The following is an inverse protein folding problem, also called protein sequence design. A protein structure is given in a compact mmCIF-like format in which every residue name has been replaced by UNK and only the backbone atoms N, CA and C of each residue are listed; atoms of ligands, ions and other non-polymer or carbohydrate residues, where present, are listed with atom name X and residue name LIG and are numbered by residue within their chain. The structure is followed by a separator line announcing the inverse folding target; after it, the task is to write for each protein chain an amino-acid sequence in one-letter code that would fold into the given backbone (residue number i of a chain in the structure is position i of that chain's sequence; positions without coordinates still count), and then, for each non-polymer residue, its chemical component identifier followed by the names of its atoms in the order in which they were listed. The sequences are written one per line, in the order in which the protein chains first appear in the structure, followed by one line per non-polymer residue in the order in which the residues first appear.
data_IF_272040715996
#
_entry.id   IF_272040715996
#
_cell.length_a   1.000
_cell.length_b   1.000
_cell.length_c   1.000
_cell.angle_alpha   90.00
_cell.angle_beta   90.00
_cell.angle_gamma   90.00
#
_symmetry.space_group_name_H-M   'P 1'
#
loop_
_entity.id
_entity.type
_entity.pdbx_description
1 polymer ?
#
# COMPACT_ATOMS: atom_id res chain seq x y z
N UNK A 1 -34.58 -12.45 -38.51
CA UNK A 1 -34.56 -14.19 -38.46
C UNK A 1 -33.11 -14.25 -38.24
N UNK A 2 -31.90 -13.62 -38.34
CA UNK A 2 -30.29 -13.93 -38.32
C UNK A 2 -29.77 -12.76 -37.14
N UNK A 3 -30.35 -12.61 -36.70
CA UNK A 3 -29.11 -11.84 -35.18
C UNK A 3 -29.60 -12.83 -33.62
N UNK A 4 -30.59 -13.93 -33.45
CA UNK A 4 -30.87 -14.86 -32.39
C UNK A 4 -30.13 -16.04 -32.46
N UNK A 5 -29.11 -15.97 -33.37
CA UNK A 5 -28.45 -17.74 -33.29
C UNK A 5 -27.42 -17.58 -32.66
N UNK A 6 -26.73 -16.30 -31.84
CA UNK A 6 -24.81 -16.20 -31.38
C UNK A 6 -25.03 -15.94 -30.10
N UNK A 7 -26.62 -15.85 -29.21
CA UNK A 7 -26.50 -15.69 -27.94
C UNK A 7 -26.87 -17.09 -26.90
N UNK A 8 -27.01 -17.90 -27.83
CA UNK A 8 -27.74 -18.89 -27.39
C UNK A 8 -26.41 -20.07 -26.85
N UNK A 9 -25.85 -19.99 -26.97
CA UNK A 9 -24.57 -20.65 -26.93
C UNK A 9 -23.44 -20.33 -25.75
N UNK A 10 -23.69 -19.48 -25.26
CA UNK A 10 -23.30 -18.24 -23.96
C UNK A 10 -23.63 -17.87 -22.95
N UNK A 11 -25.00 -18.51 -22.85
CA UNK A 11 -25.89 -17.76 -21.87
C UNK A 11 -26.27 -19.33 -20.60
N UNK A 12 -25.54 -20.49 -21.17
CA UNK A 12 -26.01 -22.04 -19.73
C UNK A 12 -24.64 -21.39 -19.29
N UNK A 13 -24.60 -20.63 -17.91
CA UNK A 13 -23.56 -21.13 -17.49
C UNK A 13 -23.69 -19.89 -15.91
N UNK A 14 -24.59 -18.35 -16.35
CA UNK A 14 -24.97 -17.36 -15.66
C UNK A 14 -25.98 -17.26 -14.72
N UNK A 15 -25.53 -18.00 -13.29
CA UNK A 15 -25.97 -17.66 -12.42
C UNK A 15 -27.25 -16.63 -12.07
N UNK A 16 -28.05 -16.68 -11.43
CA UNK A 16 -29.11 -15.67 -11.66
C UNK A 16 -29.18 -14.50 -10.17
N UNK A 17 -28.04 -14.83 -9.53
CA UNK A 17 -27.65 -14.57 -8.67
C UNK A 17 -26.30 -13.21 -9.02
N UNK A 18 -25.65 -13.52 -10.33
CA UNK A 18 -24.64 -12.28 -10.99
C UNK A 18 -25.59 -11.36 -11.51
N UNK A 19 -26.95 -11.39 -12.56
CA UNK A 19 -27.34 -10.95 -13.08
C UNK A 19 -27.91 -9.97 -11.72
N UNK A 20 -28.30 -10.49 -11.20
CA UNK A 20 -29.21 -9.54 -9.88
C UNK A 20 -27.92 -8.09 -9.02
N UNK A 21 -26.87 -8.83 -8.42
CA UNK A 21 -25.44 -7.62 -8.19
C UNK A 21 -25.32 -6.64 -9.47
N UNK A 22 -25.57 -7.40 -10.73
CA UNK A 22 -24.81 -6.37 -11.61
C UNK A 22 -26.23 -5.46 -11.88
N UNK A 23 -27.43 -5.84 -11.76
CA UNK A 23 -28.41 -5.18 -11.66
C UNK A 23 -28.63 -3.99 -10.45
N UNK A 24 -28.37 -4.19 -9.54
CA UNK A 24 -28.61 -3.52 -8.31
C UNK A 24 -26.86 -2.51 -8.06
N UNK A 25 -26.32 -2.73 -8.64
CA UNK A 25 -24.75 -1.95 -9.13
C UNK A 25 -25.61 -0.53 -9.63
N UNK A 26 -26.47 -0.93 -10.56
CA UNK A 26 -26.51 -0.22 -11.94
C UNK A 26 -28.20 0.91 -11.32
N UNK A 27 -28.38 1.33 -10.05
CA UNK A 27 -29.39 1.49 -9.42
C UNK A 27 -28.42 2.47 -8.32
N UNK A 28 -28.20 2.44 -7.73
CA UNK A 28 -27.27 3.19 -6.92
C UNK A 28 -25.39 3.45 -7.09
N UNK A 29 -25.49 4.93 -8.02
CA UNK A 29 -23.74 4.71 -8.43
C UNK A 29 -22.95 5.34 -7.44
N UNK A 30 -23.74 6.19 -6.53
CA UNK A 30 -22.85 7.41 -5.50
C UNK A 30 -22.88 6.73 -3.85
N UNK A 31 -22.41 5.61 -3.13
CA UNK A 31 -22.22 5.22 -2.24
C UNK A 31 -20.90 4.60 -2.19
N UNK A 32 -19.51 5.67 -1.47
CA UNK A 32 -18.35 5.02 -0.80
C UNK A 32 -18.75 4.74 0.65
N UNK A 33 -19.36 3.68 0.58
CA UNK A 33 -19.53 2.71 2.14
C UNK A 33 -18.44 2.71 2.07
N UNK A 34 -18.33 2.30 3.80
CA UNK A 34 -17.23 1.59 4.51
C UNK A 34 -17.92 0.76 4.49
N UNK A 35 -16.55 -0.61 3.56
CA UNK A 35 -17.70 -1.62 3.18
C UNK A 35 -18.17 -2.81 4.50
N UNK A 36 -17.38 -2.29 5.38
CA UNK A 36 -17.77 -3.10 6.67
C UNK A 36 -17.60 -2.45 7.73
N UNK A 37 -18.28 -2.42 9.07
CA UNK A 37 -18.49 -1.65 10.38
C UNK A 37 -18.00 -2.82 11.57
N UNK A 38 -16.76 -3.08 12.30
CA UNK A 38 -16.35 -3.68 12.81
C UNK A 38 -16.25 -2.71 14.23
N UNK A 39 -16.79 -3.06 15.29
CA UNK A 39 -17.19 -2.12 16.37
C UNK A 39 -17.78 -0.73 16.17
N UNK A 40 -17.40 0.28 16.57
CA UNK A 40 -17.20 1.63 15.76
C UNK A 40 -16.63 2.21 14.58
N UNK A 41 -15.68 1.29 14.24
CA UNK A 41 -14.53 1.38 13.54
C UNK A 41 -14.66 0.85 12.00
N UNK A 42 -15.25 1.98 11.03
CA UNK A 42 -14.98 1.65 9.81
C UNK A 42 -13.99 1.24 9.37
N UNK A 43 -14.10 0.26 7.98
CA UNK A 43 -12.92 -0.29 7.16
C UNK A 43 -13.32 -0.29 6.10
N UNK A 44 -12.20 0.21 5.02
CA UNK A 44 -12.45 -0.17 3.83
C UNK A 44 -12.43 -1.59 3.27
N UNK A 45 -13.32 -2.26 2.75
CA UNK A 45 -12.85 -3.57 2.35
C UNK A 45 -12.72 -3.26 1.04
N UNK A 46 -12.23 -4.44 -0.11
CA UNK A 46 -11.66 -4.22 -1.08
C UNK A 46 -10.11 -3.73 -1.42
N UNK A 47 -9.14 -5.24 -1.08
CA UNK A 47 -8.12 -5.40 -1.62
C UNK A 47 -8.21 -7.09 -2.02
N UNK A 48 -9.11 -6.85 -2.13
CA UNK A 48 -9.03 -8.86 -2.94
C UNK A 48 -8.57 -8.93 -4.68
N UNK A 49 -7.32 -9.55 -4.73
CA UNK A 49 -6.51 -10.00 -5.76
C UNK A 49 -7.42 -10.94 -5.29
N UNK A 50 -8.37 -11.85 -6.62
CA UNK A 50 -8.95 -13.12 -6.42
C UNK A 50 -8.29 -14.25 -6.04
N UNK A 51 -6.75 -14.08 -5.58
CA UNK A 51 -5.95 -14.69 -5.08
C UNK A 51 -5.67 -14.90 -3.58
N UNK A 52 -6.16 -13.71 -2.67
CA UNK A 52 -5.21 -14.17 -0.96
C UNK A 52 -6.46 -14.69 -0.81
N UNK A 53 -6.70 -15.60 -0.70
CA UNK A 53 -7.65 -16.95 -0.22
C UNK A 53 -6.40 -17.92 1.14
N UNK A 54 -6.49 -16.70 2.14
CA UNK A 54 -6.12 -17.09 3.24
C UNK A 54 -6.95 -18.62 3.01
N UNK A 55 -5.52 -19.75 3.78
CA UNK A 55 -6.82 -21.61 3.19
C UNK A 55 -7.28 -21.36 3.74
N UNK A 56 -8.84 -21.93 3.61
CA UNK A 56 -9.84 -22.77 4.08
C UNK A 56 -9.08 -23.08 5.68
N UNK A 57 -8.29 -24.08 5.39
CA UNK A 57 -7.26 -24.78 6.44
C UNK A 57 -6.80 -23.92 7.37
N UNK A 58 -6.81 -23.18 6.98
CA UNK A 58 -6.10 -21.86 8.70
C UNK A 58 -7.36 -21.15 9.73
N UNK A 59 -8.51 -20.75 8.41
CA UNK A 59 -9.28 -20.45 9.10
C UNK A 59 -10.93 -20.31 9.04
N UNK A 60 -11.32 -21.88 8.90
CA UNK A 60 -12.55 -22.49 8.70
C UNK A 60 -13.85 -21.71 8.43
N UNK A 61 -13.85 -20.70 9.93
CA UNK A 61 -15.03 -20.09 9.93
C UNK A 61 -14.87 -18.53 10.21
N UNK A 62 -14.29 -17.77 9.73
CA UNK A 62 -13.58 -16.46 9.74
C UNK A 62 -13.00 -15.43 8.28
N UNK A 63 -13.08 -14.71 8.43
CA UNK A 63 -11.79 -13.79 7.71
C UNK A 63 -10.99 -12.74 8.17
N UNK A 64 -10.06 -12.74 7.46
CA UNK A 64 -9.10 -12.00 7.77
C UNK A 64 -9.48 -10.93 6.97
N UNK A 65 -9.26 -9.18 7.12
CA UNK A 65 -9.63 -8.34 6.54
C UNK A 65 -8.20 -7.41 6.66
N UNK A 66 -7.90 -6.25 6.13
CA UNK A 66 -7.21 -5.53 6.09
C UNK A 66 -7.35 -4.05 6.03
N UNK A 67 -6.91 -3.26 7.51
CA UNK A 67 -6.97 -2.03 7.10
C UNK A 67 -6.02 -1.10 6.35
N UNK A 68 -6.45 0.25 5.66
CA UNK A 68 -5.38 1.13 5.10
C UNK A 68 -4.13 1.19 5.46
N UNK A 69 -3.48 0.97 6.83
CA UNK A 69 -2.55 1.21 7.07
C UNK A 69 -1.93 -0.21 7.37
N UNK A 70 -2.33 -1.22 6.72
CA UNK A 70 -1.94 -2.67 6.35
C UNK A 70 -2.01 -3.16 7.61
N UNK A 71 -2.69 -3.55 8.49
CA UNK A 71 -2.95 -3.96 9.78
C UNK A 71 -4.05 -5.06 9.97
N UNK A 72 -3.90 -6.15 10.10
CA UNK A 72 -5.31 -7.61 9.98
C UNK A 72 -6.00 -7.34 10.40
N UNK A 73 -7.43 -6.86 10.56
CA UNK A 73 -8.13 -6.87 11.36
C UNK A 73 -9.42 -8.26 10.87
N UNK A 74 -9.51 -8.75 12.06
CA UNK A 74 -10.55 -10.18 12.10
C UNK A 74 -11.81 -10.25 12.31
N UNK A 75 -12.27 -10.77 10.47
CA UNK A 75 -14.11 -10.64 10.60
C UNK A 75 -14.88 -12.02 10.40
N UNK A 76 -16.23 -12.07 10.35
CA UNK A 76 -16.78 -13.45 9.87
C UNK A 76 -17.59 -13.44 8.57
N UNK A 77 -16.79 -14.71 8.41
CA UNK A 77 -16.29 -15.01 6.87
C UNK A 77 -17.89 -14.49 5.73
N UNK A 78 -18.44 -14.07 6.43
CA UNK A 78 -20.16 -13.53 5.14
C UNK A 78 -20.91 -12.67 5.40
N UNK A 79 -20.53 -11.74 6.65
CA UNK A 79 -21.42 -11.03 7.10
C UNK A 79 -21.01 -9.93 7.97
N UNK A 80 -22.09 -8.69 8.16
CA UNK A 80 -22.10 -8.27 10.16
C UNK A 80 -22.04 -9.35 11.15
N UNK A 81 -21.27 -9.72 11.60
CA UNK A 81 -21.29 -10.72 12.46
C UNK A 81 -19.74 -11.16 13.70
N UNK A 82 -19.35 -11.20 14.56
CA UNK A 82 -18.62 -11.61 15.30
C UNK A 82 -17.33 -12.21 14.75
N UNK A 83 -15.85 -11.88 14.96
CA UNK A 83 -14.52 -12.18 14.67
C UNK A 83 -14.53 -13.97 14.87
N UNK A 84 -13.80 -14.60 14.45
CA UNK A 84 -13.76 -16.48 14.69
C UNK A 84 -13.07 -16.33 16.33
N UNK A 85 -13.44 -17.69 16.97
CA UNK A 85 -13.78 -17.67 18.51
C UNK A 85 -12.31 -18.14 19.04
N UNK A 86 -11.63 -17.21 19.93
CA UNK A 86 -10.41 -18.04 20.33
C UNK A 86 -10.68 -19.54 20.43
N UNK A 87 -9.40 -20.35 21.14
CA UNK A 87 -9.51 -21.58 21.07
C UNK A 87 -9.69 -21.86 22.94
N UNK A 88 -9.12 -20.52 23.54
CA UNK A 88 -9.29 -20.53 25.45
C UNK A 88 -9.63 -19.04 25.62
N UNK A 89 -10.21 -18.60 26.56
CA UNK A 89 -10.37 -17.46 27.48
C UNK A 89 -9.80 -17.51 28.14
N UNK A 90 -9.06 -15.80 28.10
CA UNK A 90 -7.70 -15.62 29.38
C UNK A 90 -8.46 -14.28 29.98
N UNK A 91 -7.92 -13.53 31.15
CA UNK A 91 -7.75 -12.28 31.36
C UNK A 91 -6.82 -11.34 30.98
N UNK A 92 -6.85 -10.27 30.76
CA UNK A 92 -6.15 -9.14 30.88
C UNK A 92 -6.89 -8.08 31.35
N UNK A 93 -6.51 -7.08 31.87
CA UNK A 93 -6.14 -6.21 32.83
C UNK A 93 -8.11 -6.18 33.47
N UNK A 94 -8.22 -7.47 34.18
CA UNK A 94 -9.14 -7.41 35.11
C UNK A 94 -10.19 -7.99 34.35
N UNK A 95 -10.50 -7.94 32.65
CA UNK A 95 -11.64 -8.30 32.11
C UNK A 95 -11.19 -9.69 31.20
N UNK A 96 -12.01 -10.88 31.01
CA UNK A 96 -12.05 -12.12 30.60
C UNK A 96 -12.17 -11.62 28.64
N UNK A 97 -11.01 -12.03 28.27
CA UNK A 97 -11.09 -11.90 26.70
C UNK A 97 -11.60 -13.45 26.01
N UNK A 98 -12.35 -13.42 25.41
CA UNK A 98 -12.77 -14.61 24.98
C UNK A 98 -12.97 -14.47 23.52
N UNK A 99 -12.66 -13.83 22.60
CA UNK A 99 -11.95 -13.51 21.10
C UNK A 99 -11.14 -12.98 20.82
N UNK A 100 -10.12 -14.06 20.43
CA UNK A 100 -9.02 -13.00 19.61
C UNK A 100 -9.02 -11.88 18.86
N UNK A 101 -9.96 -12.45 17.70
CA UNK A 101 -10.14 -11.45 16.74
C UNK A 101 -10.74 -10.12 17.17
N UNK A 102 -11.68 -9.92 18.06
CA UNK A 102 -12.05 -9.03 18.61
C UNK A 102 -11.23 -8.32 19.56
N UNK A 103 -10.36 -8.88 20.80
CA UNK A 103 -9.06 -7.83 21.50
C UNK A 103 -8.22 -7.41 19.95
N UNK A 104 -7.70 -8.48 19.03
CA UNK A 104 -7.13 -7.93 18.19
C UNK A 104 -7.56 -6.57 17.50
N UNK A 105 -8.93 -6.49 17.09
CA UNK A 105 -9.45 -5.50 16.75
C UNK A 105 -9.54 -4.15 16.94
N UNK A 106 -9.66 -4.54 18.79
CA UNK A 106 -9.54 -3.15 19.88
C UNK A 106 -7.94 -3.06 19.72
N UNK A 107 -6.79 -4.02 19.45
CA UNK A 107 -5.76 -3.24 19.20
C UNK A 107 -5.42 -2.64 18.23
N UNK A 108 -6.25 -3.04 16.70
CA UNK A 108 -5.70 -2.52 15.67
C UNK A 108 -6.36 -1.09 15.62
N UNK A 109 -7.62 -0.82 16.01
CA UNK A 109 -8.11 0.64 16.20
C UNK A 109 -7.64 1.59 17.20
N UNK A 110 -6.26 1.08 17.53
CA UNK A 110 -5.77 2.25 18.64
C UNK A 110 -4.10 2.20 18.11
N UNK A 111 -3.82 1.25 16.81
CA UNK A 111 -2.98 1.19 16.54
C UNK A 111 -2.36 2.04 15.42
N UNK A 112 -4.01 2.41 14.45
CA UNK A 112 -4.50 3.44 13.97
C UNK A 112 -4.63 4.75 14.32
N UNK A 113 -4.51 5.03 15.33
CA UNK A 113 -4.40 6.25 16.17
C UNK A 113 -3.23 6.67 16.29
N UNK A 114 -3.32 8.05 15.83
CA UNK A 114 -1.52 8.89 15.73
C UNK A 114 -0.93 8.83 17.07
N UNK A 115 -1.44 8.34 18.07
CA UNK A 115 -1.31 8.55 19.78
C UNK A 115 -0.37 7.77 19.91
N UNK A 116 1.12 8.09 20.50
CA UNK A 116 2.14 7.16 20.73
C UNK A 116 1.46 6.37 22.09
N UNK A 117 0.80 6.55 23.16
CA UNK A 117 0.41 6.08 24.37
C UNK A 117 -0.28 5.18 23.86
N UNK A 118 -1.58 5.34 23.07
CA UNK A 118 -2.24 4.17 22.24
C UNK A 118 -1.38 3.07 21.41
N UNK A 119 -0.59 3.40 20.83
CA UNK A 119 -0.01 2.56 20.27
C UNK A 119 1.03 1.80 21.28
N UNK A 120 1.71 1.91 21.96
CA UNK A 120 2.40 1.58 23.15
C UNK A 120 1.17 0.23 23.90
N UNK A 121 -0.39 0.99 23.97
CA UNK A 121 -1.16 0.06 24.38
C UNK A 121 -1.68 -0.83 23.70
N UNK A 122 -1.68 -0.90 22.25
CA UNK A 122 -1.80 -1.79 21.53
C UNK A 122 -0.91 -3.14 20.78
N UNK A 123 0.58 -2.71 21.26
CA UNK A 123 1.75 -3.18 21.29
C UNK A 123 1.61 -4.27 22.34
N UNK A 124 0.84 -4.02 23.77
CA UNK A 124 0.80 -4.54 25.06
C UNK A 124 -0.19 -5.45 24.85
N UNK A 125 -1.49 -5.41 24.26
CA UNK A 125 -2.50 -5.96 24.05
C UNK A 125 -2.42 -7.19 23.48
N UNK A 126 -1.45 -7.11 22.01
CA UNK A 126 -0.87 -7.69 20.86
C UNK A 126 -0.10 -9.07 21.77
N UNK A 127 0.47 -8.08 22.54
CA UNK A 127 1.76 -9.00 23.24
C UNK A 127 1.10 -10.23 23.83
N UNK A 128 0.09 -9.86 24.68
CA UNK A 128 -0.47 -10.61 25.71
C UNK A 128 -1.55 -11.31 24.98
N UNK A 129 -1.93 -11.06 23.64
CA UNK A 129 -2.73 -11.83 22.95
C UNK A 129 -2.23 -13.03 22.08
N UNK A 130 -0.94 -13.01 22.11
CA UNK A 130 0.40 -13.88 21.71
C UNK A 130 0.32 -14.78 22.63
N UNK A 131 0.13 -14.58 23.70
CA UNK A 131 0.76 -15.37 25.13
C UNK A 131 -0.45 -16.05 25.56
N UNK A 132 -1.24 -16.03 25.27
CA UNK A 132 -2.72 -16.54 25.06
C UNK A 132 -3.13 -17.35 24.41
N UNK A 133 -3.03 -17.12 22.99
CA UNK A 133 -3.20 -17.88 21.75
C UNK A 133 -1.85 -17.57 20.80
N UNK A 134 -0.95 -18.36 20.88
CA UNK A 134 -0.16 -17.94 20.05
C UNK A 134 -0.27 -18.35 18.50
N UNK A 135 -1.16 -18.95 18.21
CA UNK A 135 -1.53 -19.73 17.38
C UNK A 135 -2.55 -18.51 16.16
N UNK A 136 -2.96 -17.59 16.77
CA UNK A 136 -3.80 -16.62 15.84
C UNK A 136 -3.17 -15.40 15.37
N UNK A 137 -2.48 -16.08 14.12
CA UNK A 137 -1.34 -15.07 13.47
C UNK A 137 -1.34 -13.63 13.15
N UNK A 138 -2.87 -13.06 13.14
CA UNK A 138 -3.20 -11.59 13.09
C UNK A 138 -2.11 -11.00 14.52
N UNK A 139 -2.10 -11.36 15.38
CA UNK A 139 -1.56 -10.80 16.72
C UNK A 139 -0.38 -10.64 16.06
N UNK A 140 1.22 -12.02 15.46
CA UNK A 140 2.68 -11.66 15.14
C UNK A 140 2.26 -10.89 14.05
N UNK A 141 1.40 -10.82 13.20
CA UNK A 141 1.60 -10.02 11.51
C UNK A 141 1.30 -8.50 12.73
N UNK A 142 0.56 -8.23 12.91
CA UNK A 142 -0.19 -6.69 13.43
C UNK A 142 0.94 -6.19 14.29
N UNK A 143 1.66 -6.93 15.23
CA UNK A 143 2.79 -6.85 16.32
C UNK A 143 4.07 -6.40 15.39
N UNK A 144 4.71 -7.60 14.45
CA UNK A 144 5.35 -7.00 13.21
C UNK A 144 5.32 -5.94 12.48
N UNK A 145 3.92 -5.06 12.66
CA UNK A 145 3.87 -4.24 11.67
C UNK A 145 3.87 -2.76 12.60
N UNK A 146 3.65 -3.25 13.98
CA UNK A 146 3.41 -2.14 15.06
C UNK A 146 4.90 -1.92 15.11
N UNK A 147 5.98 -2.59 15.46
CA UNK A 147 7.11 -2.71 15.82
C UNK A 147 8.02 -2.18 14.57
N UNK A 148 7.30 -2.48 13.37
CA UNK A 148 7.66 -1.93 12.32
C UNK A 148 8.14 0.04 12.23
N UNK A 149 6.46 -0.10 12.63
CA UNK A 149 6.12 1.49 12.82
C UNK A 149 7.14 2.43 13.65
N UNK A 150 7.11 1.39 15.09
CA UNK A 150 8.01 2.47 15.98
C UNK A 150 9.47 2.12 15.34
N UNK A 151 10.00 1.61 14.75
CA UNK A 151 11.07 1.71 14.53
C UNK A 151 12.36 0.53 15.31
N UNK A 152 11.39 -0.21 15.60
CA UNK A 152 11.39 -1.73 16.34
C UNK A 152 12.03 -2.17 15.82
N UNK A 153 13.03 -2.54 14.44
CA UNK A 153 13.27 -3.52 13.36
C UNK A 153 13.18 -4.86 13.31
N UNK A 154 14.03 -5.36 14.98
CA UNK A 154 14.41 -6.58 14.75
C UNK A 154 13.39 -7.01 15.83
N UNK A 155 12.81 -6.88 16.53
CA UNK A 155 11.50 -7.22 16.85
C UNK A 155 10.78 -7.44 15.94
N UNK A 156 10.81 -6.85 14.70
CA UNK A 156 9.37 -6.60 13.96
C UNK A 156 9.82 -7.94 13.21
N UNK A 157 10.67 -8.23 12.79
CA UNK A 157 11.45 -9.29 12.17
C UNK A 157 11.18 -10.37 12.61
N UNK A 158 11.44 -10.06 13.80
CA UNK A 158 11.38 -11.80 14.57
C UNK A 158 9.72 -11.89 14.83
N UNK A 159 8.97 -11.03 14.45
CA UNK A 159 7.79 -11.21 14.98
C UNK A 159 6.83 -11.93 13.51
N UNK A 160 7.64 -11.20 12.29
CA UNK A 160 7.44 -12.04 11.26
C UNK A 160 7.76 -13.03 10.67
N UNK A 161 8.73 -13.05 11.09
CA UNK A 161 9.77 -15.00 10.89
C UNK A 161 8.50 -15.84 11.35
N UNK A 162 7.81 -15.90 12.76
CA UNK A 162 7.24 -16.23 13.17
C UNK A 162 5.49 -16.71 12.93
N UNK A 163 5.60 -15.49 12.25
CA UNK A 163 4.29 -14.69 11.58
C UNK A 163 4.58 -16.25 10.26
N UNK A 164 5.18 -16.90 9.36
CA UNK A 164 5.69 -16.89 8.35
C UNK A 164 5.89 -18.71 8.78
N UNK A 165 5.99 -19.04 9.83
CA UNK A 165 5.86 -20.22 10.52
C UNK A 165 4.43 -20.67 9.98
N UNK A 166 3.71 -19.94 11.10
CA UNK A 166 1.97 -19.96 11.13
C UNK A 166 1.64 -20.16 9.70
N UNK A 167 1.59 -19.32 8.77
CA UNK A 167 1.16 -18.89 7.75
C UNK A 167 1.78 -18.39 6.41
N UNK A 168 2.74 -19.93 6.16
CA UNK A 168 3.94 -19.83 4.98
C UNK A 168 3.01 -18.93 3.44
N UNK A 169 2.06 -19.28 3.28
CA UNK A 169 2.08 -18.16 1.98
C UNK A 169 1.19 -17.04 2.20
N UNK A 170 1.57 -16.49 2.77
CA UNK A 170 0.98 -15.04 3.24
C UNK A 170 2.17 -14.21 2.61
N UNK A 171 2.20 -13.59 1.65
CA UNK A 171 3.22 -12.92 0.55
C UNK A 171 3.74 -11.78 1.66
N UNK A 172 2.28 -11.16 1.86
CA UNK A 172 2.81 -9.61 2.94
C UNK A 172 3.59 -10.02 3.80
N UNK A 173 3.63 -11.03 4.40
CA UNK A 173 5.04 -11.44 5.46
C UNK A 173 6.13 -11.32 4.89
N UNK A 174 6.51 -11.64 3.83
CA UNK A 174 7.64 -11.37 3.29
C UNK A 174 8.02 -10.23 2.69
N UNK A 175 7.22 -10.00 2.61
CA UNK A 175 7.16 -8.46 1.36
C UNK A 175 7.36 -7.46 2.91
N UNK A 176 7.00 -7.07 3.98
CA UNK A 176 7.32 -6.61 5.00
C UNK A 176 8.56 -6.95 5.63
N UNK A 177 8.81 -7.95 5.41
CA UNK A 177 10.72 -8.88 6.03
C UNK A 177 11.84 -7.92 4.74
N UNK A 178 11.25 -8.08 3.97
CA UNK A 178 12.55 -7.47 2.32
C UNK A 178 12.20 -5.97 2.98
N UNK A 179 11.39 -5.18 3.22
CA UNK A 179 11.73 -3.70 3.88
C UNK A 179 12.29 -3.65 5.11
N UNK A 180 12.10 -4.74 5.60
CA UNK A 180 12.93 -4.64 7.09
C UNK A 180 14.41 -4.67 6.49
N UNK A 181 14.40 -5.80 6.03
CA UNK A 181 15.83 -5.96 5.73
C UNK A 181 16.72 -4.74 5.06
N UNK A 182 16.08 -4.35 4.01
CA UNK A 182 16.36 -2.91 3.09
C UNK A 182 16.47 -1.73 4.25
N UNK A 183 15.69 -1.57 5.04
CA UNK A 183 15.98 -0.56 6.31
C UNK A 183 17.57 -0.90 7.05
N UNK A 184 17.65 -2.12 7.39
CA UNK A 184 19.07 -2.67 8.02
C UNK A 184 20.18 -2.79 7.37
N UNK A 185 19.95 -2.34 5.39
CA UNK A 185 21.14 -2.68 4.61
C UNK A 185 21.14 -3.73 4.50
N UNK A 186 20.25 -4.62 4.55
CA UNK A 186 20.95 -6.16 4.37
C UNK A 186 19.83 -6.39 3.39
N UNK A 187 21.15 -5.96 1.90
CA UNK A 187 20.42 -6.20 0.95
C UNK A 187 20.38 -7.57 0.31
N UNK A 188 21.20 -8.39 0.39
CA UNK A 188 20.94 -10.21 -0.20
C UNK A 188 19.70 -10.66 0.62
N UNK A 189 19.46 -10.42 1.86
CA UNK A 189 17.90 -10.72 2.39
C UNK A 189 17.19 -9.88 1.96
N UNK A 190 16.89 -8.82 2.02
CA UNK A 190 15.41 -7.98 0.91
C UNK A 190 15.32 -8.62 -0.18
N UNK A 191 16.12 -8.80 -1.03
CA UNK A 191 15.58 -9.38 -2.46
C UNK A 191 15.48 -11.08 -1.99
N UNK A 192 15.56 -11.69 -1.18
CA UNK A 192 15.69 -13.20 -1.20
C UNK A 192 13.60 -12.65 -0.78
N UNK A 193 13.87 -12.20 0.27
CA UNK A 193 11.99 -12.06 0.62
C UNK A 193 11.11 -11.49 -0.07
N UNK A 194 11.77 -10.51 -0.98
CA UNK A 194 11.11 -9.46 -2.07
C UNK A 194 10.30 -10.90 -3.17
N UNK A 195 11.63 -11.51 -3.91
CA UNK A 195 11.59 -12.25 -4.85
C UNK A 195 10.34 -13.44 -4.00
N UNK A 196 10.45 -14.05 -2.82
CA UNK A 196 9.33 -14.89 -2.38
C UNK A 196 8.13 -14.60 -2.06
N UNK A 197 7.88 -12.89 -1.65
CA UNK A 197 6.44 -12.25 -2.05
C UNK A 197 5.78 -12.74 -3.42
N UNK A 198 6.90 -12.23 -4.56
CA UNK A 198 6.60 -12.35 -5.69
C UNK A 198 6.40 -13.49 -6.16
N UNK A 199 6.85 -15.09 -5.38
CA UNK A 199 6.62 -15.95 -5.83
C UNK A 199 5.16 -16.49 -5.64
N UNK A 200 5.00 -16.03 -4.20
CA UNK A 200 3.68 -16.46 -3.78
C UNK A 200 2.31 -15.71 -4.19
N UNK A 201 2.81 -14.66 -4.61
CA UNK A 201 1.38 -14.24 -5.44
C UNK A 201 2.15 -12.91 -6.53
N UNK A 202 2.38 -13.60 -7.86
CA UNK A 202 2.67 -12.55 -9.09
C UNK A 202 1.58 -11.47 -9.73
N UNK A 203 0.43 -11.57 -8.94
CA UNK A 203 -0.88 -11.05 -9.83
C UNK A 203 -0.38 -9.55 -8.48
N UNK A 204 0.19 -9.45 -7.80
CA UNK A 204 0.21 -8.07 -6.82
C UNK A 204 1.14 -7.42 -7.00
N UNK A 205 0.79 -5.93 -7.57
CA UNK A 205 1.37 -4.97 -7.77
C UNK A 205 2.19 -4.63 -7.06
N UNK A 206 2.15 -4.27 -5.77
CA UNK A 206 2.81 -3.77 -4.55
C UNK A 206 4.36 -4.95 -4.67
N UNK A 207 3.88 -5.82 -4.40
CA UNK A 207 5.19 -7.15 -3.84
C UNK A 207 6.44 -6.57 -5.83
N UNK A 208 5.68 -6.64 -6.83
CA UNK A 208 6.41 -6.27 -8.11
C UNK A 208 7.46 -4.79 -7.84
N UNK A 209 6.37 -3.93 -7.66
CA UNK A 209 7.08 -2.82 -7.68
C UNK A 209 7.92 -2.46 -6.08
N UNK A 210 7.64 -3.03 -5.51
CA UNK A 210 9.09 -3.10 -4.27
C UNK A 210 10.34 -3.73 -4.48
N UNK A 211 10.20 -4.93 -5.25
CA UNK A 211 11.36 -5.45 -5.96
C UNK A 211 11.88 -4.91 -7.12
N UNK A 212 11.30 -4.52 -7.68
CA UNK A 212 11.84 -3.10 -8.64
C UNK A 212 12.74 -2.15 -8.33
N UNK A 213 11.97 -1.60 -6.93
CA UNK A 213 12.61 -0.37 -6.30
C UNK A 213 14.15 -1.07 -5.29
N UNK A 214 13.71 -1.88 -5.06
CA UNK A 214 15.17 -2.57 -4.43
C UNK A 214 16.59 -3.07 -5.42
N UNK A 215 16.04 -2.99 -6.81
CA UNK A 215 16.78 -3.37 -8.08
C UNK A 215 17.14 -2.07 -8.40
N UNK A 216 16.11 -0.73 -8.39
CA UNK A 216 16.88 0.34 -8.66
C UNK A 216 17.74 0.86 -8.11
N UNK A 217 17.22 0.52 -6.31
CA UNK A 217 18.84 1.47 -5.74
C UNK A 217 20.28 0.32 -5.42
N UNK A 218 20.38 -1.00 -6.00
CA UNK A 218 20.93 -1.93 -6.01
C UNK A 218 21.72 -1.49 -7.60
N UNK A 219 21.22 -0.43 -8.32
CA UNK A 219 21.85 -0.90 -10.01
C UNK A 219 21.72 -1.85 -10.62
N UNK A 220 20.29 -2.27 -9.93
CA UNK A 220 20.40 -3.84 -11.25
C UNK A 220 19.18 -3.10 -12.14
N UNK A 221 19.33 -1.99 -13.10
CA UNK A 221 18.51 -1.70 -14.08
C UNK A 221 17.52 -2.77 -15.20
N UNK A 222 18.33 -3.23 -15.40
CA UNK A 222 17.67 -4.54 -16.31
C UNK A 222 16.80 -5.09 -15.64
N UNK A 223 17.46 -5.97 -14.28
CA UNK A 223 16.02 -6.71 -13.28
C UNK A 223 15.23 -5.75 -12.91
N UNK A 224 15.06 -4.23 -12.86
CA UNK A 224 14.19 -3.28 -12.58
C UNK A 224 13.47 -3.46 -13.60
N UNK A 225 13.52 -3.35 -14.85
CA UNK A 225 12.71 -3.29 -15.74
C UNK A 225 11.96 -4.11 -16.10
N UNK A 226 12.37 -5.51 -15.78
CA UNK A 226 11.31 -6.71 -15.86
C UNK A 226 10.15 -6.80 -14.89
N UNK A 227 10.32 -6.56 -13.59
CA UNK A 227 9.03 -6.31 -12.44
C UNK A 227 8.57 -5.23 -12.72
N UNK A 228 8.70 -4.17 -12.83
CA UNK A 228 8.36 -2.67 -13.27
C UNK A 228 6.98 -3.20 -14.94
N UNK A 229 7.89 -3.43 -15.91
CA UNK A 229 6.46 -3.99 -16.91
C UNK A 229 5.54 -5.41 -16.42
N UNK A 230 5.87 -6.18 -15.62
CA UNK A 230 5.01 -7.24 -15.26
C UNK A 230 3.97 -6.38 -14.40
N UNK A 231 4.39 -5.63 -13.20
CA UNK A 231 3.53 -4.68 -12.12
C UNK A 231 2.72 -3.73 -13.01
N UNK A 232 2.69 -3.29 -14.20
CA UNK A 232 2.48 -2.59 -15.31
C UNK A 232 1.25 -3.19 -16.34
N UNK A 233 1.73 -4.44 -16.89
CA UNK A 233 0.92 -5.35 -17.25
C UNK A 233 -0.25 -5.56 -16.47
N UNK A 234 -0.29 -5.56 -15.17
CA UNK A 234 -1.40 -5.72 -14.39
C UNK A 234 -2.26 -4.86 -13.76
N UNK A 235 -1.90 -3.48 -13.44
CA UNK A 235 -2.25 -2.48 -13.38
C UNK A 235 -1.59 -1.18 -14.25
N UNK A 236 -2.07 -0.96 -15.59
CA UNK A 236 -1.27 0.00 -16.34
C UNK A 236 -1.03 1.12 -15.89
N UNK A 237 -2.53 1.42 -14.37
CA UNK A 237 -2.58 3.01 -13.78
C UNK A 237 -1.79 3.10 -12.78
N UNK A 238 -1.18 1.95 -12.30
CA UNK A 238 -0.53 2.15 -11.25
C UNK A 238 0.21 3.32 -10.73
N UNK A 239 0.32 4.07 -10.26
CA UNK A 239 1.31 5.11 -9.72
C UNK A 239 2.77 4.58 -9.30
N UNK A 240 2.94 3.73 -8.73
CA UNK A 240 4.24 3.36 -8.06
C UNK A 240 4.68 2.68 -9.09
N UNK A 241 3.90 2.14 -9.75
CA UNK A 241 4.38 1.08 -10.90
C UNK A 241 5.16 2.72 -12.24
N UNK A 242 4.90 3.42 -12.04
CA UNK A 242 5.03 5.05 -13.09
C UNK A 242 5.74 5.51 -12.81
N UNK A 243 5.73 5.37 -11.15
CA UNK A 243 7.47 5.66 -10.91
C UNK A 243 8.35 5.11 -10.76
N UNK A 244 8.38 4.00 -10.67
CA UNK A 244 9.68 3.07 -10.74
C UNK A 244 9.62 3.35 -11.77
N UNK A 245 8.89 3.21 -13.28
CA UNK A 245 9.29 3.38 -14.59
C UNK A 245 10.32 4.67 -15.17
N UNK A 246 9.45 5.46 -14.31
CA UNK A 246 10.27 7.09 -14.38
C UNK A 246 11.52 7.11 -14.02
N UNK A 247 11.96 6.58 -12.68
CA UNK A 247 13.55 6.27 -12.13
C UNK A 247 14.18 5.45 -13.10
N UNK A 248 13.31 4.92 -13.80
CA UNK A 248 14.77 3.66 -14.42
C UNK A 248 14.90 5.02 -15.42
N UNK A 249 14.11 5.88 -16.18
CA UNK A 249 14.43 6.31 -17.29
C UNK A 249 15.16 7.78 -16.91
N UNK A 250 15.34 8.21 -15.77
CA UNK A 250 16.43 8.79 -14.88
C UNK A 250 17.08 8.49 -14.92
N UNK A 251 17.66 7.51 -14.12
CA UNK A 251 19.10 6.48 -14.59
C UNK A 251 19.37 6.48 -16.02
N UNK A 252 19.09 5.87 -16.82
CA UNK A 252 19.03 6.27 -18.07
C UNK A 252 19.41 7.10 -19.12
N UNK A 253 19.51 8.63 -18.24
CA UNK A 253 19.62 10.13 -18.44
C UNK A 253 18.72 10.66 -19.52
N UNK A 254 17.34 9.76 -19.49
CA UNK A 254 15.90 10.45 -20.34
C UNK A 254 15.50 11.11 -19.38
N UNK A 255 15.62 12.15 -18.71
CA UNK A 255 14.77 13.09 -17.74
C UNK A 255 13.60 13.38 -18.39
N UNK A 256 13.21 14.14 -19.77
CA UNK A 256 12.27 14.12 -20.69
C UNK A 256 10.97 13.47 -20.23
N UNK A 257 11.48 12.31 -20.78
CA UNK A 257 10.82 10.64 -20.70
C UNK A 257 10.16 10.82 -19.18
N UNK A 258 11.11 10.54 -18.51
CA UNK A 258 10.14 10.63 -17.10
C UNK A 258 9.79 11.70 -17.09
N UNK A 259 10.05 13.45 -16.97
CA UNK A 259 8.87 14.15 -17.11
C UNK A 259 7.51 13.73 -17.64
N UNK A 260 7.28 13.21 -18.75
CA UNK A 260 6.22 12.92 -19.36
C UNK A 260 5.57 11.98 -18.64
N UNK A 261 6.22 10.77 -18.12
CA UNK A 261 5.40 9.59 -17.11
C UNK A 261 5.15 10.43 -16.06
N UNK A 262 5.56 11.15 -15.42
CA UNK A 262 5.09 11.70 -14.20
C UNK A 262 4.08 12.88 -14.34
N UNK A 263 3.71 13.61 -15.74
CA UNK A 263 2.85 14.77 -16.03
C UNK A 263 1.41 13.63 -16.70
N UNK A 264 1.38 12.25 -16.96
CA UNK A 264 0.85 11.83 -17.55
C UNK A 264 0.09 10.61 -16.91
N UNK A 265 0.70 10.95 -15.07
CA UNK A 265 0.26 9.40 -14.12
C UNK A 265 -0.68 10.39 -13.40
N UNK A 266 -2.20 9.61 -13.75
CA UNK A 266 -3.17 10.03 -13.11
C UNK A 266 -2.98 9.39 -11.08
N UNK A 267 -3.41 10.49 -10.47
CA UNK A 267 -2.65 10.09 -8.95
C UNK A 267 -4.62 9.83 -8.31
N UNK A 268 -5.74 9.82 -9.44
CA UNK A 268 -7.25 9.73 -9.02
C UNK A 268 -7.58 8.79 -9.97
N UNK A 269 -8.48 7.99 -9.47
CA UNK A 269 -9.44 7.07 -10.72
C UNK A 269 -10.72 7.70 -11.58
N UNK A 270 -10.99 7.21 -12.23
CA UNK A 270 -12.60 7.83 -12.74
C UNK A 270 -13.53 8.52 -11.99
N UNK A 271 -13.03 7.79 -10.95
CA UNK A 271 -14.60 8.21 -9.84
C UNK A 271 -13.91 9.68 -9.04
N UNK A 272 -12.65 10.10 -9.57
CA UNK A 272 -12.03 11.44 -8.69
C UNK A 272 -11.22 11.37 -6.96
N UNK A 273 -11.68 9.32 -6.78
CA UNK A 273 -10.86 9.09 -5.61
C UNK A 273 -9.71 9.00 -5.56
N UNK A 274 -8.35 9.73 -4.90
CA UNK A 274 -7.57 9.24 -4.76
C UNK A 274 -6.89 7.69 -4.70
N UNK A 275 -5.84 7.38 -5.75
CA UNK A 275 -5.24 6.05 -5.80
C UNK A 275 -4.43 5.94 -4.60
N UNK A 276 -4.05 5.37 -3.60
CA UNK A 276 -2.78 5.06 -2.97
C UNK A 276 -1.39 5.02 -3.80
N UNK A 277 -0.53 6.06 -3.48
CA UNK A 277 1.03 5.71 -4.11
C UNK A 277 1.89 6.48 -2.92
N UNK A 278 3.07 6.15 -3.31
CA UNK A 278 4.28 6.65 -2.87
C UNK A 278 4.77 8.10 -3.04
N UNK A 279 4.61 9.01 -1.41
CA UNK A 279 4.86 9.97 -1.35
C UNK A 279 6.55 10.41 -1.75
N UNK A 280 7.01 9.77 -2.13
CA UNK A 280 8.69 9.72 -3.47
C UNK A 280 7.86 10.37 -4.79
N UNK A 281 6.76 10.04 -5.51
CA UNK A 281 6.19 10.14 -6.79
C UNK A 281 6.17 12.16 -6.77
N UNK A 282 6.18 12.51 -5.53
CA UNK A 282 6.27 14.30 -5.94
C UNK A 282 7.55 14.72 -5.87
N UNK A 283 8.20 14.31 -5.07
CA UNK A 283 9.79 14.17 -4.95
C UNK A 283 10.23 14.51 -6.33
N UNK A 284 10.56 13.01 -6.85
CA UNK A 284 11.20 12.75 -8.09
C UNK A 284 10.16 13.50 -9.03
N UNK A 285 9.24 13.83 -9.59
CA UNK A 285 8.61 14.75 -10.88
C UNK A 285 9.66 15.88 -10.02
N UNK A 286 9.39 16.60 -8.59
CA UNK A 286 9.76 17.85 -8.59
C UNK A 286 11.56 17.68 -9.28
N UNK A 287 11.76 17.14 -8.94
CA UNK A 287 13.41 16.62 -9.12
C UNK A 287 13.61 16.84 -10.52
N UNK A 288 12.78 16.47 -11.62
CA UNK A 288 12.96 16.01 -12.66
C UNK A 288 12.97 16.97 -13.53
N UNK A 289 11.44 17.48 -13.23
CA UNK A 289 10.95 18.90 -13.64
C UNK A 289 11.67 20.08 -13.30
N UNK A 290 12.47 20.40 -12.32
CA UNK A 290 13.41 21.35 -12.36
C UNK A 290 14.82 21.18 -13.30
N UNK A 291 14.80 19.85 -13.51
CA UNK A 291 16.79 19.84 -13.78
C UNK A 291 16.06 20.00 -15.47
N UNK A 292 14.29 19.61 -16.18
CA UNK A 292 14.34 20.15 -17.63
C UNK A 292 14.02 21.74 -18.02
N UNK A 293 13.81 22.11 -16.57
CA UNK A 293 13.46 23.67 -16.84
C UNK A 293 12.35 24.08 -16.34
N UNK A 294 11.28 23.28 -16.22
CA UNK A 294 9.82 23.45 -15.32
C UNK A 294 9.51 23.43 -13.88
N UNK A 295 10.24 24.83 -13.56
CA UNK A 295 10.72 25.07 -12.81
C UNK A 295 8.79 25.26 -12.10
N UNK A 296 7.66 25.37 -12.65
CA UNK A 296 6.29 25.94 -12.04
C UNK A 296 6.07 24.51 -11.53
N UNK A 297 6.17 23.52 -12.31
CA UNK A 297 5.82 22.17 -11.89
C UNK A 297 6.87 21.76 -10.61
N UNK A 298 7.90 21.91 -11.19
CA UNK A 298 8.92 21.72 -9.58
C UNK A 298 8.12 22.33 -8.14
N UNK A 299 8.43 23.65 -8.02
CA UNK A 299 7.44 24.35 -7.28
C UNK A 299 6.21 23.54 -6.41
N UNK A 300 5.12 23.50 -7.39
CA UNK A 300 4.17 22.87 -7.08
C UNK A 300 4.21 21.44 -6.65
N UNK A 301 4.77 20.63 -7.11
CA UNK A 301 5.27 19.31 -6.56
C UNK A 301 5.89 18.65 -5.37
N UNK A 302 6.84 19.85 -5.19
CA UNK A 302 7.63 20.14 -3.74
C UNK A 302 6.21 20.79 -2.89
N UNK A 303 5.42 21.35 -2.87
CA UNK A 303 4.35 22.07 -1.83
C UNK A 303 3.66 20.17 -2.38
N UNK A 304 2.89 19.95 -2.72
CA UNK A 304 2.55 18.51 -2.86
C UNK A 304 2.76 17.55 -1.67
N UNK A 305 4.51 17.28 -1.90
CA UNK A 305 5.00 16.86 -0.74
C UNK A 305 5.16 17.19 0.44
N UNK A 306 5.02 18.70 0.76
CA UNK A 306 5.54 18.94 2.23
C UNK A 306 3.99 18.99 2.82
N UNK A 307 2.53 18.88 1.92
CA UNK A 307 1.57 18.32 2.76
C UNK A 307 1.50 17.23 3.47
N UNK A 308 2.45 16.04 3.53
CA UNK A 308 3.05 15.07 4.50
C UNK A 308 3.88 15.13 5.06
N UNK A 309 4.66 16.14 6.12
CA UNK A 309 5.67 16.30 6.83
C UNK A 309 6.14 15.27 8.32
N UNK A 310 5.20 13.90 8.10
CA UNK A 310 5.46 13.38 8.73
C UNK A 310 5.42 11.82 7.74
N UNK A 311 5.58 11.87 6.64
CA UNK A 311 6.00 10.94 5.63
C UNK A 311 6.94 10.03 5.70
N UNK A 312 7.36 8.65 5.94
CA UNK A 312 8.57 8.41 5.67
C UNK A 312 9.28 8.64 5.37
N UNK A 313 9.12 9.23 3.78
CA UNK A 313 10.16 10.16 3.11
C UNK A 313 11.00 10.96 3.88
N UNK A 314 10.17 11.80 4.76
CA UNK A 314 11.07 12.82 5.34
C UNK A 314 12.22 12.34 6.45
N UNK A 315 12.09 10.57 6.19
CA UNK A 315 13.35 9.85 7.24
C UNK A 315 14.98 9.99 6.18
N UNK A 316 14.64 9.82 5.40
CA UNK A 316 15.39 9.31 4.34
C UNK A 316 16.00 11.12 3.92
N UNK A 317 15.24 12.31 3.52
CA UNK A 317 15.43 13.67 3.03
C UNK A 317 14.49 14.49 4.34
N UNK A 318 15.54 15.51 4.31
CA UNK A 318 15.04 16.70 5.22
C UNK A 318 14.01 17.82 4.82
N UNK A 319 13.30 17.65 5.69
CA UNK A 319 12.11 18.76 5.34
C UNK A 319 12.59 20.24 4.68
N UNK A 320 13.55 20.82 5.36
CA UNK A 320 13.93 22.16 4.95
C UNK A 320 14.86 22.12 4.28
N UNK A 321 15.26 20.75 3.73
CA UNK A 321 15.91 20.92 2.28
C UNK A 321 14.73 20.81 0.98
N UNK A 322 13.74 20.56 1.43
CA UNK A 322 12.70 20.27 0.34
C UNK A 322 11.71 21.53 0.19
N UNK A 323 12.04 22.11 1.63
CA UNK A 323 11.25 23.54 1.27
C UNK A 323 12.44 24.80 0.91
N UNK A 324 13.57 24.50 0.88
CA UNK A 324 14.46 25.06 0.63
C UNK A 324 14.89 25.21 -1.23
N UNK A 325 14.41 23.61 -1.58
CA UNK A 325 14.07 23.64 -3.28
C UNK A 325 12.92 23.59 -3.26
N UNK A 326 12.05 24.14 -3.39
CA UNK A 326 10.86 24.74 -3.52
C UNK A 326 10.62 26.10 -3.70
N UNK A 327 11.36 26.98 -2.82
CA UNK A 327 11.27 28.39 -2.55
C UNK A 327 12.25 29.05 -3.95
N UNK A 328 13.57 27.92 -4.26
CA UNK A 328 14.57 27.85 -5.40
C UNK A 328 13.60 27.92 -6.43
N UNK A 329 13.24 26.59 -6.76
CA UNK A 329 12.14 26.91 -8.24
C UNK A 329 11.36 27.63 -8.27
N UNK A 330 10.63 28.17 -7.13
CA UNK A 330 9.80 29.82 -7.34
C UNK A 330 10.55 30.39 -7.74
N UNK A 331 11.43 30.93 -7.33
CA UNK A 331 11.98 32.28 -7.72
C UNK A 331 12.82 31.37 -9.56
N UNK A 332 13.36 30.93 -9.68
CA UNK A 332 13.72 30.04 -10.66
C UNK A 332 12.46 30.54 -11.94
N UNK A 333 10.84 30.07 -11.77
CA UNK A 333 9.95 30.85 -11.92
C UNK A 333 9.46 32.32 -12.38
N UNK A 334 9.79 32.53 -11.43
CA UNK A 334 9.55 34.00 -11.42
C UNK A 334 10.28 34.43 -12.95
N UNK A 335 11.81 34.35 -12.31
CA UNK A 335 13.14 35.18 -13.59
C UNK A 335 12.53 34.42 -14.76
N UNK A 336 11.89 33.13 -15.32
CA UNK A 336 11.73 33.15 -16.42
C UNK A 336 10.58 33.59 -16.91
N UNK A 337 9.53 33.93 -15.89
CA UNK A 337 8.54 34.85 -16.46
C UNK A 337 9.17 36.02 -16.66
N UNK A 338 9.69 36.71 -16.43
CA UNK A 338 9.69 37.79 -16.54
C UNK A 338 10.46 38.33 -17.66
N UNK A 339 11.45 37.47 -17.76
CA UNK A 339 12.64 37.27 -18.98
C UNK A 339 11.30 36.86 -20.55
N UNK A 340 10.28 36.19 -20.29
CA UNK A 340 9.91 36.09 -21.55
C UNK A 340 8.38 37.28 -21.48
N UNK A 341 8.32 38.32 -20.53
CA UNK A 341 7.79 39.45 -20.44
C UNK A 341 8.88 40.09 -21.31
N UNK A 342 9.44 40.48 -21.09
CA UNK A 342 10.78 41.29 -21.38
C UNK A 342 10.67 41.32 -22.96
N UNK A 343 10.93 39.64 -22.93
CA UNK A 343 10.77 39.41 -24.50
C UNK A 343 10.18 39.85 -25.56
N UNK A 344 8.35 39.43 -25.02
CA UNK A 344 7.64 40.37 -25.85
C UNK A 344 7.28 41.51 -25.61
N UNK A 345 7.28 42.51 -24.60
CA UNK A 345 7.72 43.74 -25.35
C UNK A 345 8.85 44.61 -25.91
N UNK A 346 9.54 44.10 -26.18
CA UNK A 346 10.87 44.33 -26.73
C UNK A 346 10.71 43.99 -28.61
N UNK A 347 9.62 43.11 -28.98
CA UNK A 347 9.30 42.86 -30.15
C UNK A 347 7.77 44.08 -30.51
#
# INVERSE_FOLDING_TARGET
MRTISLLKEYLQGLNFAKLLCIFLLLIFPNITFAQFKIGDSEYAGILWGENDFLDPEFYQDGSLARSEQDFIVAAGRHWKGAPPPSKASFEYEGKQITNSGIFNNEAVGLLQSADPKKREKAISMLEAGMRFDPSFFAFRYNLGRAYHIEKKYQKAIFQYEYAIAEVPKYYRTYMHLGVLYELLNEQIQAVIYYKKAVELNQFQTEALVLLAEHYIRTDLKNRAQIYIKKALTIDQNSPDAKLGLARLEIMGGRDYYAYKIFRNTDLYDEQGKKRPYNKKFHFYFAETASKIGDYVTAAKEYEELLKFPNDPFFTEFSLKIIERRRDLAKRFAEIKAADEEAEKEGQ
#
